data_IF_502996135715
#
_entry.id   IF_502996135715
#
_cell.length_a   1.000
_cell.length_b   1.000
_cell.length_c   1.000
_cell.angle_alpha   90.00
_cell.angle_beta   90.00
_cell.angle_gamma   90.00
#
_symmetry.space_group_name_H-M   'P 1'
#
loop_
_entity.id
_entity.type
_entity.pdbx_description
1 polymer ?
#
# COMPACT_ATOMS: atom_id res chain seq x y z
N UNK A 1 11.16 10.52 0.55
CA UNK A 1 11.63 9.88 -0.56
C UNK A 1 12.96 9.52 -0.78
N UNK A 2 13.23 8.18 -1.13
CA UNK A 2 14.50 7.29 -1.69
C UNK A 2 14.24 7.45 -3.03
N UNK A 3 15.66 7.57 -3.41
CA UNK A 3 16.02 7.55 -4.93
C UNK A 3 17.08 6.49 -4.67
N UNK A 4 16.65 5.30 -5.84
CA UNK A 4 17.83 4.28 -6.03
C UNK A 4 18.59 4.72 -7.45
N UNK A 5 19.55 5.09 -7.78
CA UNK A 5 19.47 5.07 -9.24
C UNK A 5 20.93 3.83 -9.00
N UNK A 6 20.81 3.10 -10.54
CA UNK A 6 21.38 2.12 -11.24
C UNK A 6 21.72 2.10 -12.10
N UNK A 7 23.15 1.25 -12.43
CA UNK A 7 23.61 1.37 -14.00
C UNK A 7 23.28 1.60 -14.93
N UNK A 8 23.17 2.47 -15.77
CA UNK A 8 22.36 2.74 -16.90
C UNK A 8 21.35 3.69 -16.94
N UNK A 9 21.31 4.39 -15.48
CA UNK A 9 20.50 5.81 -15.39
C UNK A 9 18.92 5.50 -15.63
N UNK A 10 18.65 4.10 -14.75
CA UNK A 10 17.61 3.91 -14.31
C UNK A 10 17.16 4.37 -12.53
N UNK A 11 16.09 5.06 -12.58
CA UNK A 11 15.72 5.54 -11.17
C UNK A 11 14.25 4.89 -10.89
N UNK A 12 14.90 5.01 -9.41
CA UNK A 12 13.83 4.26 -8.39
C UNK A 12 13.39 5.47 -7.16
N UNK A 13 12.09 5.32 -7.11
CA UNK A 13 11.76 6.11 -6.26
C UNK A 13 10.64 5.30 -5.22
N UNK A 14 11.16 4.90 -3.97
CA UNK A 14 10.46 3.95 -2.90
C UNK A 14 9.71 5.20 -1.70
N UNK A 15 8.24 4.70 -1.56
CA UNK A 15 7.31 5.57 -0.53
C UNK A 15 7.75 4.24 0.15
N UNK A 16 7.67 4.67 1.94
CA UNK A 16 7.69 3.75 2.65
C UNK A 16 6.18 4.52 3.27
N UNK A 17 5.55 3.15 4.12
CA UNK A 17 4.59 2.97 5.01
C UNK A 17 5.18 3.31 6.27
N UNK A 18 4.63 4.34 7.26
CA UNK A 18 5.18 3.84 9.03
C UNK A 18 4.53 3.27 9.44
N UNK A 19 5.17 2.12 10.23
CA UNK A 19 4.78 1.20 11.26
C UNK A 19 3.60 1.38 11.64
N UNK A 20 3.34 2.38 12.28
CA UNK A 20 1.97 2.69 12.95
C UNK A 20 1.17 2.97 12.44
N UNK A 21 1.09 3.30 10.93
CA UNK A 21 0.28 3.29 9.91
C UNK A 21 -0.06 2.17 9.10
N UNK A 22 0.83 1.30 9.12
CA UNK A 22 0.90 -0.12 8.90
C UNK A 22 -0.23 -0.97 9.42
N UNK A 23 0.13 -0.54 11.12
CA UNK A 23 -0.55 -1.11 11.76
C UNK A 23 -2.04 -1.15 11.86
N UNK A 24 -2.49 0.15 12.04
CA UNK A 24 -3.80 0.80 12.19
C UNK A 24 -4.42 0.66 10.70
N UNK A 25 -3.86 -0.04 9.79
CA UNK A 25 -4.62 -0.30 8.86
C UNK A 25 -4.35 -1.63 9.00
N UNK A 26 -3.96 -2.74 9.79
CA UNK A 26 -3.88 -4.07 9.70
C UNK A 26 -3.49 -4.69 7.99
N UNK A 27 -1.85 -4.06 7.83
CA UNK A 27 -1.62 -4.12 6.30
C UNK A 27 -0.80 -5.41 6.60
N UNK A 28 -0.90 -6.13 5.62
CA UNK A 28 -0.25 -7.68 5.56
C UNK A 28 1.17 -7.24 4.75
N UNK A 29 1.69 -8.47 4.23
CA UNK A 29 3.16 -8.69 3.67
C UNK A 29 2.70 -8.88 2.52
N UNK A 30 2.43 -8.33 1.04
CA UNK A 30 2.24 -9.05 -0.13
C UNK A 30 0.38 -8.45 -0.21
N UNK A 31 -0.01 -7.62 0.50
CA UNK A 31 -1.54 -7.81 -0.04
C UNK A 31 -1.73 -6.61 -1.11
N UNK A 32 -2.65 -7.13 -1.89
CA UNK A 32 -2.55 -6.20 -3.26
C UNK A 32 -3.59 -4.30 -2.67
N UNK A 33 -2.64 -3.59 -3.23
CA UNK A 33 -2.91 -2.22 -2.89
C UNK A 33 -2.93 -1.70 -4.64
N UNK A 34 -4.07 -0.66 -4.51
CA UNK A 34 -4.37 0.28 -5.41
C UNK A 34 -3.45 1.31 -5.35
N UNK A 35 -3.25 1.80 -6.36
CA UNK A 35 -2.46 3.22 -6.39
C UNK A 35 -3.16 4.06 -7.41
N UNK A 36 -3.74 5.49 -7.17
CA UNK A 36 -4.36 5.99 -7.80
C UNK A 36 -3.84 7.52 -7.75
N UNK A 37 -3.07 7.73 -9.14
CA UNK A 37 -2.64 9.39 -9.24
C UNK A 37 -3.82 10.21 -9.37
N UNK A 38 -4.37 11.46 -8.21
CA UNK A 38 -5.45 11.97 -8.33
C UNK A 38 -5.10 13.02 -9.55
N UNK A 39 -3.87 13.69 -9.05
CA UNK A 39 -3.00 14.96 -10.12
C UNK A 39 -1.52 14.57 -9.53
N UNK A 40 -0.40 16.12 -9.64
CA UNK A 40 0.52 16.10 -9.38
C UNK A 40 1.61 16.09 -8.34
N UNK A 41 0.24 16.32 -7.91
CA UNK A 41 0.56 17.00 -5.91
C UNK A 41 0.01 15.77 -4.70
N UNK A 42 -1.06 15.32 -5.07
CA UNK A 42 -1.72 14.00 -4.79
C UNK A 42 -1.74 12.43 -5.25
N UNK A 43 -1.71 11.71 -4.60
CA UNK A 43 -1.44 10.32 -4.66
C UNK A 43 -2.64 9.52 -3.67
N UNK A 44 -3.39 8.75 -4.17
CA UNK A 44 -4.21 7.88 -3.22
C UNK A 44 -4.11 6.92 -3.49
N UNK A 45 -3.73 6.05 -2.04
CA UNK A 45 -3.45 4.59 -1.95
C UNK A 45 -4.50 4.03 -1.52
N UNK A 46 -5.67 3.27 -2.25
CA UNK A 46 -6.50 2.07 -2.07
C UNK A 46 -6.34 0.75 -1.59
N UNK A 47 -6.68 0.43 -0.45
CA UNK A 47 -6.96 -1.18 -0.62
C UNK A 47 -8.25 -1.68 -0.72
N UNK A 48 -7.95 -2.71 -1.77
CA UNK A 48 -8.96 -4.18 -1.62
C UNK A 48 -9.33 -4.73 -0.50
N UNK A 49 -10.80 -4.48 -0.07
CA UNK A 49 -11.19 -5.12 1.04
C UNK A 49 -10.43 -7.02 0.82
N UNK A 50 -9.46 -7.75 1.13
CA UNK A 50 -9.26 -8.92 1.32
C UNK A 50 -10.26 -9.43 1.33
N UNK A 51 -10.31 -10.87 0.88
CA UNK A 51 -11.94 -12.04 1.05
C UNK A 51 -11.77 -11.77 2.36
N UNK A 52 -10.48 -12.85 2.78
CA UNK A 52 -10.26 -13.12 4.18
C UNK A 52 -10.95 -12.18 5.08
N UNK A 53 -11.15 -10.99 5.30
CA UNK A 53 -11.75 -9.59 6.02
C UNK A 53 -13.40 -9.73 5.83
N UNK A 54 -13.80 -11.20 5.20
CA UNK A 54 -15.28 -10.66 5.25
C UNK A 54 -16.06 -12.46 5.70
N UNK A 55 -14.48 -12.94 6.12
CA UNK A 55 -14.88 -14.56 6.79
C UNK A 55 -14.93 -14.69 8.24
N UNK A 56 -14.27 -13.23 8.56
CA UNK A 56 -14.01 -13.21 9.85
C UNK A 56 -15.28 -12.38 10.48
N UNK A 57 -16.17 -11.75 9.93
CA UNK A 57 -17.17 -10.88 10.13
C UNK A 57 -18.41 -11.57 9.41
N UNK A 58 -18.36 -13.24 9.12
CA UNK A 58 -19.87 -13.84 8.71
C UNK A 58 -19.75 -15.07 9.73
N UNK A 59 -19.00 -15.33 10.57
CA UNK A 59 -18.76 -16.33 11.67
C UNK A 59 -19.61 -16.02 12.88
N UNK A 60 -19.78 -14.31 12.94
CA UNK A 60 -20.14 -14.13 14.54
C UNK A 60 -21.91 -13.89 14.29
N UNK A 61 -22.57 -14.32 13.29
CA UNK A 61 -23.88 -14.06 13.30
C UNK A 61 -24.85 -15.64 13.05
#
# INVERSE_FOLDING_TARGET
MQVIERAGGTRQFYLMCPAQLAEALEMEKGEEIEWVVEDKHTLTIRRRPSPRGREARRHER
#
